data_IF_693712494608
#
_entry.id   IF_693712494608
#
_cell.length_a   1.000
_cell.length_b   1.000
_cell.length_c   1.000
_cell.angle_alpha   90.00
_cell.angle_beta   90.00
_cell.angle_gamma   90.00
#
_symmetry.space_group_name_H-M   'P 1'
#
loop_
_entity.id
_entity.type
_entity.pdbx_description
1 polymer ?
#
# COMPACT_ATOMS: atom_id res chain seq x y z
N UNK A 1 24.12 8.04 -16.83
CA UNK A 1 23.28 7.88 -15.90
C UNK A 1 22.51 8.80 -15.97
N UNK A 2 20.79 8.59 -16.04
CA UNK A 2 19.78 9.56 -15.67
C UNK A 2 19.51 9.84 -14.46
N UNK A 3 19.50 11.17 -14.04
CA UNK A 3 19.57 11.82 -12.56
C UNK A 3 18.12 12.23 -12.54
N UNK A 4 17.32 11.79 -11.62
CA UNK A 4 16.02 11.76 -11.69
C UNK A 4 15.79 13.17 -10.52
N UNK A 5 14.68 14.02 -10.47
CA UNK A 5 14.49 15.27 -9.81
C UNK A 5 13.47 14.47 -8.49
N UNK A 6 13.92 14.01 -7.65
CA UNK A 6 12.85 13.21 -6.60
C UNK A 6 12.32 14.57 -5.33
N UNK A 7 11.24 15.00 -5.49
CA UNK A 7 11.26 15.68 -4.69
C UNK A 7 10.94 14.79 -3.08
N UNK A 8 11.73 15.72 -2.25
CA UNK A 8 11.24 15.00 -0.56
C UNK A 8 10.29 16.07 0.03
N UNK A 9 9.45 15.52 0.63
CA UNK A 9 8.44 16.25 1.33
C UNK A 9 7.86 15.25 2.57
N UNK A 10 6.61 15.94 2.64
CA UNK A 10 6.06 15.45 4.17
C UNK A 10 4.59 15.40 3.51
N UNK A 11 3.77 14.64 3.90
CA UNK A 11 2.10 14.38 4.16
C UNK A 11 1.40 14.10 4.98
N UNK A 12 0.37 14.32 5.81
CA UNK A 12 0.12 13.85 6.26
C UNK A 12 -0.73 12.64 6.37
N UNK A 13 -1.36 11.88 7.22
CA UNK A 13 -2.66 10.96 7.10
C UNK A 13 -4.05 11.23 6.41
N UNK A 14 -4.15 13.03 6.83
CA UNK A 14 -5.03 13.37 6.39
C UNK A 14 -5.10 13.67 4.98
N UNK A 15 -3.98 13.73 4.58
CA UNK A 15 -4.24 14.44 2.87
C UNK A 15 -3.79 13.40 2.39
N UNK A 16 -3.24 11.92 2.74
CA UNK A 16 -3.02 10.59 2.29
C UNK A 16 -5.06 10.18 1.99
N UNK A 17 -5.77 10.59 3.21
CA UNK A 17 -7.24 9.97 3.17
C UNK A 17 -8.34 10.68 2.33
N UNK A 18 -7.56 12.46 2.28
CA UNK A 18 -8.30 13.27 1.32
C UNK A 18 -8.18 12.45 0.11
N UNK A 19 -7.00 12.45 -0.50
CA UNK A 19 -6.84 11.56 -1.94
C UNK A 19 -7.06 11.01 -2.23
N UNK A 20 -7.26 9.84 -1.55
CA UNK A 20 -8.02 8.66 -1.66
C UNK A 20 -9.55 8.55 -1.64
N UNK A 21 -10.28 9.85 -0.83
CA UNK A 21 -11.64 9.67 -0.91
C UNK A 21 -12.31 10.47 -2.30
N UNK A 22 -11.10 11.18 -3.01
CA UNK A 22 -11.20 11.99 -3.92
C UNK A 22 -11.17 10.88 -5.67
N UNK A 23 -11.00 9.64 -5.20
CA UNK A 23 -10.38 8.89 -6.22
C UNK A 23 -8.74 9.61 -6.61
N UNK A 24 -7.73 10.12 -6.39
CA UNK A 24 -7.33 10.66 -6.85
C UNK A 24 -5.76 10.18 -6.41
N UNK A 25 -5.84 8.98 -5.81
CA UNK A 25 -4.97 8.12 -4.84
C UNK A 25 -4.82 6.64 -5.38
N UNK A 26 -4.12 5.93 -6.19
CA UNK A 26 -3.85 4.51 -6.64
C UNK A 26 -3.04 4.17 -5.62
N UNK A 27 -3.44 2.80 -5.16
CA UNK A 27 -3.05 2.02 -3.91
C UNK A 27 -2.53 0.78 -4.08
N UNK A 28 -2.69 0.49 -6.11
CA UNK A 28 -2.97 -0.70 -6.53
C UNK A 28 -2.15 -0.72 -7.59
N UNK A 29 -1.19 -0.35 -7.88
CA UNK A 29 -0.35 -0.40 -9.21
C UNK A 29 -0.92 -1.41 -9.73
N UNK A 30 -0.32 -1.68 -11.54
CA UNK A 30 -0.49 -3.01 -12.01
C UNK A 30 0.55 -4.18 -11.61
N UNK A 31 2.04 -3.29 -10.99
CA UNK A 31 2.94 -4.29 -10.90
C UNK A 31 3.26 -4.44 -9.30
N UNK A 32 2.16 -4.77 -8.42
CA UNK A 32 2.56 -4.66 -7.05
C UNK A 32 1.24 -5.67 -6.52
N UNK A 33 1.53 -6.49 -5.52
CA UNK A 33 0.63 -7.77 -4.85
C UNK A 33 -0.02 -7.00 -3.96
N UNK A 34 -1.20 -7.54 -4.46
CA UNK A 34 -2.59 -7.58 -3.17
C UNK A 34 -2.04 -7.20 -1.76
N UNK A 35 -2.94 -7.00 -1.03
CA UNK A 35 -2.59 -6.66 0.77
C UNK A 35 -2.16 -8.22 1.20
N UNK A 36 -0.60 -8.26 1.80
CA UNK A 36 -0.02 -9.22 2.23
C UNK A 36 0.05 -9.09 3.63
N UNK A 37 -0.30 -8.02 4.51
CA UNK A 37 0.07 -7.44 6.07
C UNK A 37 -1.00 -8.24 6.54
N UNK A 38 -0.58 -9.10 7.52
CA UNK A 38 -1.43 -10.22 8.54
C UNK A 38 -1.90 -8.92 9.64
N UNK A 39 -2.70 -8.87 10.63
CA UNK A 39 -3.62 -8.69 11.38
C UNK A 39 -2.40 -7.65 12.45
N UNK A 40 -1.54 -8.75 12.71
CA UNK A 40 -0.53 -8.28 13.80
C UNK A 40 0.55 -7.26 13.09
N UNK A 41 1.20 -7.18 11.82
CA UNK A 41 1.40 -6.29 11.35
C UNK A 41 1.07 -4.67 11.46
N UNK A 42 -0.33 -5.15 10.93
CA UNK A 42 -1.34 -3.95 10.75
C UNK A 42 -1.28 -3.35 12.14
N UNK A 43 -1.49 -3.85 13.30
CA UNK A 43 -1.45 -3.34 14.71
C UNK A 43 -0.81 -2.88 15.19
N UNK A 44 0.94 -3.68 15.15
CA UNK A 44 2.13 -2.68 15.48
C UNK A 44 2.17 -1.60 14.45
N UNK A 45 2.13 -1.58 13.39
CA UNK A 45 1.78 -0.35 12.68
C UNK A 45 1.14 0.91 13.30
N UNK A 46 -0.05 0.56 13.50
CA UNK A 46 -1.02 1.70 14.29
C UNK A 46 -0.36 2.20 15.45
N UNK A 47 0.58 0.88 16.35
CA UNK A 47 0.89 1.30 17.49
C UNK A 47 1.76 2.28 17.55
N UNK A 48 2.22 1.89 16.54
CA UNK A 48 4.14 3.11 15.74
C UNK A 48 3.69 4.99 15.16
N UNK A 49 2.68 4.37 14.92
CA UNK A 49 1.70 6.04 14.52
C UNK A 49 1.30 6.69 15.62
N UNK A 50 0.68 5.70 16.67
CA UNK A 50 0.58 6.31 17.90
C UNK A 50 1.14 6.89 19.28
N UNK A 51 2.47 6.52 18.66
CA UNK A 51 3.58 6.30 19.47
C UNK A 51 4.32 7.71 19.10
N UNK A 52 3.86 8.31 17.74
CA UNK A 52 4.64 9.22 17.00
C UNK A 52 5.89 8.90 16.09
N UNK A 53 6.37 7.63 16.08
CA UNK A 53 7.97 6.80 16.22
C UNK A 53 8.08 7.17 14.55
N UNK A 54 9.06 7.22 13.94
CA UNK A 54 8.89 7.34 12.37
C UNK A 54 9.27 5.57 12.14
N UNK A 55 8.65 5.96 10.75
CA UNK A 55 8.40 4.34 9.59
C UNK A 55 8.98 4.87 8.40
N UNK A 56 9.40 3.70 7.42
CA UNK A 56 9.84 3.89 6.41
C UNK A 56 9.12 4.87 5.67
N UNK A 57 9.90 5.21 4.54
CA UNK A 57 9.59 6.71 3.31
C UNK A 57 8.20 6.19 2.64
N UNK A 58 7.47 6.61 2.36
CA UNK A 58 6.40 6.83 1.34
C UNK A 58 6.75 7.06 -0.35
N UNK A 59 6.86 6.17 -1.11
CA UNK A 59 7.16 6.61 -2.26
C UNK A 59 6.18 6.51 -3.30
N UNK A 60 6.00 7.92 -3.51
CA UNK A 60 4.67 8.06 -4.81
C UNK A 60 5.00 8.80 -6.36
N UNK A 61 4.14 8.22 -7.68
CA UNK A 61 4.12 8.51 -8.49
C UNK A 61 3.73 9.61 -8.60
N UNK A 62 3.40 11.16 -9.27
CA UNK A 62 2.24 12.45 -9.33
C UNK A 62 2.75 12.12 -11.01
N UNK A 63 1.37 12.26 -11.34
CA UNK A 63 0.80 12.60 -12.67
C UNK A 63 -0.24 13.79 -13.06
N UNK A 64 0.29 14.62 -13.71
CA UNK A 64 -0.52 15.55 -13.83
C UNK A 64 -1.05 15.74 -15.24
N UNK A 65 -2.17 15.74 -15.60
CA UNK A 65 -3.20 15.36 -16.80
C UNK A 65 -3.00 17.21 -16.69
N UNK A 66 -2.42 17.29 -18.29
CA UNK A 66 -2.53 18.59 -19.07
C UNK A 66 -3.99 19.01 -20.07
N UNK A 67 -4.84 18.02 -19.64
CA UNK A 67 -6.03 18.74 -20.30
C UNK A 67 -6.92 18.86 -19.21
N UNK A 68 -6.95 18.21 -18.30
CA UNK A 68 -8.01 18.37 -16.94
C UNK A 68 -7.43 19.25 -15.73
N UNK A 69 -5.88 19.54 -15.65
CA UNK A 69 -5.43 20.17 -14.85
C UNK A 69 -5.35 19.14 -13.52
N UNK A 70 -5.49 18.06 -13.43
CA UNK A 70 -6.43 17.02 -12.39
C UNK A 70 -4.76 16.54 -12.27
N UNK A 71 -4.33 16.41 -11.21
CA UNK A 71 -3.17 15.99 -10.42
C UNK A 71 -3.43 14.12 -9.83
N UNK A 72 -2.77 13.76 -10.40
CA UNK A 72 -3.29 11.78 -9.26
C UNK A 72 -2.07 11.36 -9.15
N UNK A 73 -2.24 10.33 -7.78
CA UNK A 73 -0.69 9.89 -7.26
C UNK A 73 -0.90 8.18 -7.48
N UNK A 74 0.10 7.90 -7.91
CA UNK A 74 -0.15 6.51 -7.43
C UNK A 74 1.46 5.81 -6.60
N UNK A 75 0.93 4.95 -6.01
CA UNK A 75 1.92 4.53 -4.77
C UNK A 75 2.90 3.77 -4.99
N UNK A 76 4.05 4.31 -5.21
CA UNK A 76 4.98 3.00 -5.53
C UNK A 76 5.74 2.20 -4.40
N UNK A 77 5.62 2.90 -3.28
CA UNK A 77 6.17 1.72 -1.76
C UNK A 77 5.22 2.86 -0.79
N UNK A 78 4.89 1.97 -0.11
CA UNK A 78 4.06 2.31 1.08
C UNK A 78 2.89 1.66 1.51
N UNK A 79 2.25 1.03 0.30
CA UNK A 79 0.79 0.49 0.03
C UNK A 79 0.35 0.04 1.35
N UNK A 80 1.01 -1.05 1.87
CA UNK A 80 0.42 -1.65 3.21
C UNK A 80 0.06 -1.01 4.57
N UNK A 81 1.45 0.05 4.13
CA UNK A 81 1.20 1.20 5.51
C UNK A 81 -0.01 2.22 5.49
N UNK A 82 -0.54 2.84 3.95
CA UNK A 82 -1.53 3.55 4.31
C UNK A 82 -3.00 2.71 4.25
N UNK A 83 -2.82 1.13 3.27
CA UNK A 83 -3.85 0.22 3.53
C UNK A 83 -4.10 0.08 4.68
N UNK A 84 -3.41 -0.17 5.90
CA UNK A 84 -3.28 -0.07 7.25
C UNK A 84 -4.38 0.89 8.35
N UNK A 85 -3.46 2.13 7.67
CA UNK A 85 -4.83 3.29 8.30
C UNK A 85 -5.83 3.33 7.59
N UNK A 86 -6.15 3.47 5.98
CA UNK A 86 -7.20 3.49 5.76
C UNK A 86 -8.54 2.78 6.22
N UNK A 87 -7.84 1.01 6.51
CA UNK A 87 -8.39 0.24 7.15
C UNK A 87 -8.84 0.55 8.42
N UNK A 88 -8.13 1.04 9.41
CA UNK A 88 -8.27 1.58 10.61
C UNK A 88 -9.06 2.66 10.79
N UNK A 89 -8.73 3.92 9.92
CA UNK A 89 -9.68 5.14 10.43
C UNK A 89 -10.80 5.18 9.63
N UNK A 90 -10.80 4.80 7.95
CA UNK A 90 -11.72 4.89 7.59
C UNK A 90 -11.94 3.97 6.37
N UNK A 91 -12.24 2.57 6.53
CA UNK A 91 -12.40 1.51 5.78
C UNK A 91 -13.19 1.63 4.20
N UNK A 92 -14.49 2.55 4.89
CA UNK A 92 -15.36 2.56 3.24
C UNK A 92 -14.44 3.48 2.22
N UNK A 93 -13.34 3.94 2.82
CA UNK A 93 -12.90 4.53 1.61
C UNK A 93 -12.11 3.59 0.38
N UNK A 94 -12.16 2.32 1.20
CA UNK A 94 -11.34 1.15 0.24
C UNK A 94 -12.35 0.78 -0.65
N UNK A 95 -12.54 0.70 -1.78
CA UNK A 95 -13.16 0.25 -2.65
C UNK A 95 -13.41 -1.65 -2.81
N UNK A 96 -12.07 -2.16 -2.85
CA UNK A 96 -12.11 -3.59 -2.31
C UNK A 96 -11.75 -4.03 -0.85
N UNK A 97 -12.62 -3.04 0.03
CA UNK A 97 -12.28 -3.35 1.09
C UNK A 97 -13.46 -4.51 1.80
N UNK A 98 -12.63 -6.05 2.19
CA UNK A 98 -13.09 -6.98 2.63
C UNK A 98 -13.44 -7.39 4.26
N UNK A 99 -14.19 -6.85 4.87
CA UNK A 99 -14.26 -6.94 6.40
C UNK A 99 -13.69 -8.67 7.29
N UNK A 100 -13.54 -9.61 6.15
CA UNK A 100 -13.19 -10.63 6.51
C UNK A 100 -11.83 -10.63 6.76
N UNK A 101 -11.13 -10.30 5.82
CA UNK A 101 -10.01 -10.59 5.39
C UNK A 101 -8.98 -9.12 5.60
N UNK A 102 -9.73 -8.18 6.02
CA UNK A 102 -8.92 -6.76 6.13
C UNK A 102 -9.52 -6.22 7.65
N UNK A 103 -10.25 -6.66 8.11
CA UNK A 103 -10.49 -5.77 9.56
C UNK A 103 -9.54 -6.14 10.76
N UNK A 104 -8.82 -5.37 11.37
CA UNK A 104 -8.20 -5.58 12.53
C UNK A 104 -8.61 -4.75 13.71
N UNK A 105 -8.07 -5.35 14.58
CA UNK A 105 -8.27 -4.10 15.88
C UNK A 105 -6.44 -4.28 16.39
N UNK A 106 -6.60 -3.23 17.24
CA UNK A 106 -5.18 -2.91 18.34
C UNK A 106 -4.91 -4.90 19.23
N UNK A 107 -3.87 -4.84 18.85
CA UNK A 107 -3.60 -5.74 19.95
C UNK A 107 -2.73 -5.56 21.20
N UNK A 108 -3.36 -6.45 21.93
CA UNK A 108 -3.10 -6.01 23.79
C UNK A 108 -1.59 -5.94 23.74
N UNK A 109 -0.87 -6.60 22.74
CA UNK A 109 0.93 -7.03 23.35
C UNK A 109 1.52 -5.86 22.35
N UNK A 110 0.68 -5.16 21.76
CA UNK A 110 1.58 -3.56 20.82
C UNK A 110 1.04 -2.60 21.75
N UNK A 111 -0.56 -2.55 22.05
CA UNK A 111 -0.85 -1.00 22.88
C UNK A 111 -1.54 -1.36 24.18
N UNK A 112 -1.62 -1.79 25.05
CA UNK A 112 -2.37 -2.23 25.63
C UNK A 112 -3.57 -1.33 25.96
N UNK A 113 -3.14 0.18 26.45
CA UNK A 113 -4.17 1.21 26.58
C UNK A 113 -5.23 1.53 25.23
N UNK A 114 -4.84 0.93 24.30
CA UNK A 114 -6.13 0.70 22.87
C UNK A 114 -6.26 -0.18 22.41
N UNK A 115 -5.67 -1.32 22.76
CA UNK A 115 -6.20 -2.69 22.94
C UNK A 115 -7.80 -3.05 22.75
N UNK A 116 -8.24 -3.45 20.96
CA UNK A 116 -9.89 -3.85 20.84
C UNK A 116 -10.19 -2.50 20.33
N UNK A 117 -10.02 -1.05 20.95
CA UNK A 117 -10.33 0.26 20.36
C UNK A 117 -10.75 0.55 18.97
N UNK A 118 -11.75 0.71 18.53
CA UNK A 118 -12.21 1.03 17.22
C UNK A 118 -11.46 3.04 17.14
N UNK A 119 -10.59 2.93 15.85
CA UNK A 119 -10.58 4.28 15.53
C UNK A 119 -11.81 5.87 16.09
N UNK A 120 -13.03 4.80 15.37
CA UNK A 120 -14.29 6.58 16.40
C UNK A 120 -14.40 6.22 18.07
N UNK A 121 -13.94 5.41 18.43
CA UNK A 121 -13.76 5.23 19.69
C UNK A 121 -13.29 5.74 20.73
N UNK A 122 -11.62 6.14 20.18
CA UNK A 122 -10.51 7.16 20.67
C UNK A 122 -10.75 8.26 21.02
N UNK A 123 -10.64 8.99 22.16
CA UNK A 123 -9.99 10.00 22.50
C UNK A 123 -10.01 11.27 21.24
N UNK A 124 -10.23 12.10 21.30
CA UNK A 124 -9.97 13.37 20.11
C UNK A 124 -8.32 13.60 20.11
N UNK A 125 -7.71 13.70 20.89
CA UNK A 125 -6.97 14.07 21.11
C UNK A 125 -5.88 13.09 20.15
N UNK A 126 -6.05 12.11 20.36
CA UNK A 126 -5.41 10.42 20.01
C UNK A 126 -5.96 10.52 18.14
N UNK A 127 -7.54 10.37 17.95
CA UNK A 127 -7.38 10.83 16.86
C UNK A 127 -7.10 12.09 15.90
N UNK A 128 -6.02 13.13 16.17
CA UNK A 128 -5.74 14.26 16.18
C UNK A 128 -4.57 13.99 15.62
N UNK A 129 -3.95 13.28 16.18
CA UNK A 129 -2.42 13.16 16.40
C UNK A 129 -2.64 11.74 14.98
N UNK A 130 -3.25 10.86 15.30
CA UNK A 130 -3.35 10.30 13.59
C UNK A 130 -3.21 10.36 12.94
N UNK A 131 -4.19 11.79 12.45
CA UNK A 131 -4.71 12.42 11.03
C UNK A 131 -3.28 13.14 11.23
N UNK A 132 -2.69 14.10 12.04
CA UNK A 132 -1.58 14.89 11.86
C UNK A 132 -0.38 14.25 11.99
N UNK A 133 -0.53 13.26 11.76
CA UNK A 133 0.88 12.26 11.89
C UNK A 133 1.55 12.16 10.10
N UNK A 134 2.64 12.45 10.18
CA UNK A 134 3.50 13.06 8.63
C UNK A 134 4.53 11.96 8.34
N UNK A 135 3.95 11.27 7.33
CA UNK A 135 5.05 10.76 6.60
C UNK A 135 6.60 11.05 5.92
N UNK A 136 7.34 10.81 5.85
CA UNK A 136 8.36 11.16 4.67
C UNK A 136 7.82 10.57 3.62
N UNK A 137 7.96 11.55 2.58
CA UNK A 137 7.21 10.95 0.77
C UNK A 137 8.43 11.67 -0.15
N UNK A 138 8.82 10.67 -0.97
CA UNK A 138 9.61 11.01 -1.79
C UNK A 138 8.47 11.31 -3.37
N UNK A 139 8.29 12.04 -3.91
CA UNK A 139 7.69 12.10 -5.06
C UNK A 139 8.49 11.71 -6.69
N UNK A 140 8.34 11.32 -7.35
CA UNK A 140 8.34 11.06 -8.20
C UNK A 140 7.26 11.77 -9.52
N UNK A 141 8.53 12.53 -10.62
CA UNK A 141 7.51 13.17 -11.26
C UNK A 141 6.88 12.20 -12.55
N UNK A 142 5.61 12.15 -13.06
CA UNK A 142 5.10 11.22 -14.12
C UNK A 142 5.77 10.67 -15.45
N UNK A 143 6.68 11.53 -15.58
CA UNK A 143 7.61 11.33 -16.83
C UNK A 143 8.25 10.29 -16.24
N UNK A 144 8.43 9.52 -15.42
CA UNK A 144 9.36 8.34 -14.94
C UNK A 144 8.54 7.59 -15.21
N UNK A 145 9.01 6.29 -16.56
CA UNK A 145 8.40 5.32 -17.26
C UNK A 145 8.48 4.01 -16.00
N UNK A 146 7.16 3.13 -16.62
CA UNK A 146 7.34 1.98 -15.63
C UNK A 146 8.53 1.20 -15.12
N UNK A 147 9.35 0.75 -15.86
CA UNK A 147 10.93 -0.13 -16.12
C UNK A 147 11.33 0.89 -14.87
N UNK A 148 11.43 2.31 -15.27
CA UNK A 148 12.97 2.78 -13.83
C UNK A 148 11.66 2.88 -12.79
N UNK A 149 10.83 3.15 -12.48
CA UNK A 149 9.82 3.12 -11.27
C UNK A 149 10.25 1.52 -10.45
N UNK A 150 10.48 0.31 -11.57
CA UNK A 150 10.73 -0.97 -10.85
C UNK A 150 12.23 -0.73 -10.70
N UNK A 151 13.15 0.06 -11.74
CA UNK A 151 14.54 -0.18 -10.92
C UNK A 151 15.01 0.96 -9.71
N UNK A 152 14.12 1.80 -9.87
CA UNK A 152 13.98 2.12 -8.28
C UNK A 152 13.17 1.64 -7.14
N UNK A 153 12.30 0.77 -7.00
CA UNK A 153 11.72 -0.19 -6.45
C UNK A 153 13.10 -1.18 -5.96
N UNK A 154 13.59 -1.70 -6.89
CA UNK A 154 14.30 -3.16 -6.85
C UNK A 154 15.40 -2.47 -5.92
N UNK A 155 16.29 -1.53 -6.36
CA UNK A 155 17.29 -0.95 -5.68
C UNK A 155 17.03 -0.84 -3.99
N UNK A 156 16.05 0.08 -3.97
CA UNK A 156 15.07 0.56 -2.38
C UNK A 156 15.13 -1.09 -1.57
N UNK A 157 14.73 -2.04 -2.38
CA UNK A 157 14.50 -3.01 -1.94
C UNK A 157 15.61 -4.29 -1.87
N UNK A 158 16.55 -3.60 -2.32
CA UNK A 158 18.14 -4.56 -2.39
C UNK A 158 19.05 -4.65 -1.09
N UNK A 159 18.65 -3.71 -0.61
CA UNK A 159 19.24 -3.48 1.06
C UNK A 159 18.42 -3.94 2.00
N UNK A 160 17.28 -4.39 1.76
CA UNK A 160 16.36 -5.29 2.82
C UNK A 160 16.32 -6.25 2.25
N UNK A 161 14.76 -6.88 2.08
CA UNK A 161 13.96 -8.68 1.86
C UNK A 161 14.75 -8.40 0.56
N UNK A 162 15.80 -9.05 -0.49
CA UNK A 162 15.64 -9.46 -2.00
C UNK A 162 14.23 -9.63 -2.39
N UNK A 163 13.85 -9.39 -3.42
CA UNK A 163 12.53 -8.99 -4.63
C UNK A 163 13.23 -10.56 -5.05
N UNK A 164 11.96 -11.79 -4.67
CA UNK A 164 12.48 -12.70 -5.38
C UNK A 164 12.73 -12.99 -6.96
N UNK A 165 13.47 -13.36 -7.54
CA UNK A 165 13.54 -13.20 -9.06
C UNK A 165 12.35 -13.61 -9.69
N UNK A 166 11.25 -14.22 -9.26
CA UNK A 166 9.87 -14.10 -10.08
C UNK A 166 9.11 -12.61 -9.91
N UNK A 167 9.61 -11.97 -8.85
CA UNK A 167 8.72 -10.92 -8.63
C UNK A 167 9.90 -9.98 -9.54
N UNK A 168 10.77 -9.33 -9.53
CA UNK A 168 11.78 -8.85 -10.76
C UNK A 168 10.96 -9.43 -12.12
N UNK A 169 10.88 -10.28 -12.57
CA UNK A 169 10.83 -10.81 -14.04
C UNK A 169 9.16 -10.14 -13.85
N UNK A 170 8.25 -10.83 -12.99
CA UNK A 170 6.66 -10.42 -13.05
C UNK A 170 6.84 -8.72 -13.14
N UNK A 171 7.69 -7.86 -12.83
CA UNK A 171 7.85 -6.49 -12.98
C UNK A 171 8.32 -6.07 -14.13
N UNK A 172 9.18 -7.00 -15.01
CA UNK A 172 9.77 -6.65 -16.14
C UNK A 172 8.90 -6.77 -17.57
N UNK A 173 8.41 -8.02 -17.32
CA UNK A 173 7.15 -8.21 -18.53
C UNK A 173 6.18 -7.99 -17.89
N UNK A 174 5.15 -7.20 -17.47
CA UNK A 174 4.19 -6.25 -17.96
C UNK A 174 3.49 -5.97 -18.58
N UNK A 175 2.38 -6.39 -18.85
CA UNK A 175 1.50 -6.09 -20.34
C UNK A 175 0.15 -7.26 -20.48
N UNK A 176 -0.77 -6.95 -21.34
CA UNK A 176 -1.99 -7.55 -21.36
C UNK A 176 -2.08 -8.50 -21.35
N UNK A 177 -1.07 -9.63 -22.22
CA UNK A 177 -1.18 -10.73 -22.09
C UNK A 177 -0.40 -11.33 -20.74
N UNK A 178 -0.05 -10.63 -19.55
CA UNK A 178 0.17 -11.25 -18.65
C UNK A 178 -0.92 -10.94 -17.29
N UNK A 179 -1.59 -9.93 -17.68
CA UNK A 179 -3.45 -9.08 -17.19
C UNK A 179 -3.96 -10.46 -17.32
N UNK A 180 -4.45 -10.63 -18.64
CA UNK A 180 -5.30 -11.69 -18.88
C UNK A 180 -4.96 -12.60 -18.84
N UNK A 181 -3.43 -13.64 -17.89
CA UNK A 181 -3.09 -14.31 -17.34
C UNK A 181 -3.42 -14.53 -16.31
N UNK A 182 -3.88 -13.81 -15.71
CA UNK A 182 -3.66 -13.54 -13.74
C UNK A 182 -5.11 -13.66 -13.78
N UNK A 183 -6.40 -13.06 -14.61
CA UNK A 183 -7.84 -13.14 -14.53
C UNK A 183 -8.38 -14.53 -15.20
N UNK A 184 -7.13 -14.90 -15.90
CA UNK A 184 -7.88 -16.63 -16.35
C UNK A 184 -7.35 -17.37 -14.99
N UNK A 185 -5.94 -17.30 -14.87
CA UNK A 185 -5.89 -18.36 -13.51
C UNK A 185 -6.60 -17.86 -12.48
N UNK A 186 -7.12 -16.44 -12.15
CA UNK A 186 -7.88 -16.24 -11.12
C UNK A 186 -9.55 -16.91 -11.08
N UNK A 187 -10.23 -16.79 -12.18
CA UNK A 187 -11.02 -17.60 -12.54
C UNK A 187 -10.81 -19.47 -12.45
N UNK A 188 -9.74 -20.02 -12.52
CA UNK A 188 -9.28 -21.42 -12.29
C UNK A 188 -8.88 -21.61 -11.08
N UNK A 189 -8.56 -20.67 -10.40
CA UNK A 189 -8.02 -20.80 -8.93
C UNK A 189 -9.11 -21.82 -7.85
N UNK A 190 -10.28 -21.56 -8.00
CA UNK A 190 -11.31 -22.75 -7.16
C UNK A 190 -11.21 -23.64 -7.66
N UNK A 191 -10.97 -24.31 -9.02
CA UNK A 191 -11.45 -25.54 -10.05
C UNK A 191 -9.78 -26.36 -9.55
N UNK A 192 -8.56 -25.73 -9.27
CA UNK A 192 -7.18 -26.02 -9.05
C UNK A 192 -7.49 -26.37 -7.92
N UNK A 193 -8.11 -25.87 -6.97
CA UNK A 193 -8.06 -26.30 -5.01
C UNK A 193 -9.20 -27.27 -5.32
N UNK A 194 -10.23 -27.51 -5.60
CA UNK A 194 -10.97 -28.80 -6.07
C UNK A 194 -10.53 -29.60 -6.30
N UNK A 195 -9.58 -29.31 -7.52
CA UNK A 195 -8.52 -31.13 -7.95
C UNK A 195 -7.75 -30.78 -7.52
N UNK A 196 -6.83 -30.18 -6.32
CA UNK A 196 -5.78 -30.63 -5.33
C UNK A 196 -4.69 -30.26 -5.93
N UNK A 197 -4.35 -29.39 -7.23
CA UNK A 197 -3.24 -29.46 -8.01
C UNK A 197 -2.57 -29.09 -6.92
N UNK A 198 -2.59 -27.51 -6.13
CA UNK A 198 -1.94 -27.05 -5.67
C UNK A 198 -2.50 -27.08 -3.71
N UNK A 199 -1.43 -26.41 -3.29
CA UNK A 199 -1.74 -26.10 -2.08
C UNK A 199 -2.13 -24.61 -1.71
N UNK A 200 -2.70 -24.50 -0.43
CA UNK A 200 -2.91 -22.92 -0.22
C UNK A 200 -1.47 -22.38 -0.18
N UNK A 201 -0.48 -22.77 -0.09
CA UNK A 201 0.71 -22.06 0.30
C UNK A 201 1.43 -21.98 -1.16
N UNK A 202 1.31 -22.98 -1.91
CA UNK A 202 1.92 -22.90 -3.15
C UNK A 202 0.62 -21.84 -4.02
N UNK A 203 -0.53 -21.33 -3.78
CA UNK A 203 -0.89 -20.49 -4.48
C UNK A 203 -0.46 -19.04 -3.77
N UNK A 204 -0.33 -18.89 -2.48
CA UNK A 204 0.17 -17.52 -2.36
C UNK A 204 1.67 -17.38 -2.35
#
# INVERSE_FOLDING_TARGET
>A
MRTYDINKTQYTVSDFLSWQRQGKLDLNPPFQRRSVWKKDAKSYFIDTILRELPVPIIFIRENIDLETDEVTREVVDGQQRLRAIFTYVKPSILRDFDATKDAFSIRKEHSPKFAGVDYKDLPPKVRHRILEYKFSTHVLPGSIGQREILEIFSRMNATGVKLNPQELRNAEWFGAFKSLMYELALEQLERWQEWGIFTPDQMA
#
